data_IF_823053141484
#
_entry.id   IF_823053141484
#
_cell.length_a   1.000
_cell.length_b   1.000
_cell.length_c   1.000
_cell.angle_alpha   90.00
_cell.angle_beta   90.00
_cell.angle_gamma   90.00
#
_symmetry.space_group_name_H-M   'P 1'
#
loop_
_entity.id
_entity.type
_entity.pdbx_description
1 polymer ?
#
# COMPACT_ATOMS: atom_id res chain seq x y z
N UNK A 1 -37.95 -22.97 -9.68
CA UNK A 1 -37.16 -22.25 -8.48
C UNK A 1 -37.49 -23.51 -7.35
N UNK A 2 -36.43 -24.10 -6.44
CA UNK A 2 -37.15 -25.03 -5.29
C UNK A 2 -37.81 -24.13 -4.03
N UNK A 3 -38.61 -24.77 -3.97
CA UNK A 3 -40.00 -23.76 -2.78
C UNK A 3 -39.03 -23.75 -1.88
N UNK A 4 -38.26 -24.50 -0.98
CA UNK A 4 -36.99 -24.11 -0.07
C UNK A 4 -36.20 -22.98 -0.15
N UNK A 5 -35.48 -22.31 -1.29
CA UNK A 5 -35.23 -21.75 -1.43
C UNK A 5 -35.93 -20.24 -1.85
N UNK A 6 -37.61 -20.06 -2.29
CA UNK A 6 -37.88 -19.07 -2.17
C UNK A 6 -38.69 -18.86 -0.88
N UNK A 7 -38.24 -20.22 0.06
CA UNK A 7 -38.73 -19.99 1.27
C UNK A 7 -38.16 -18.79 2.34
N UNK A 8 -36.65 -19.41 2.38
CA UNK A 8 -35.36 -18.64 2.90
C UNK A 8 -35.07 -17.03 1.87
N UNK A 9 -36.04 -16.68 0.80
CA UNK A 9 -35.97 -15.37 0.63
C UNK A 9 -36.56 -14.66 0.77
N UNK A 10 -38.10 -15.15 1.23
CA UNK A 10 -39.03 -14.39 2.03
C UNK A 10 -38.88 -14.32 3.56
N UNK A 11 -38.08 -15.16 4.03
CA UNK A 11 -37.60 -15.34 5.63
C UNK A 11 -36.82 -13.89 5.71
N UNK A 12 -35.62 -14.15 4.82
CA UNK A 12 -34.65 -12.85 5.10
C UNK A 12 -35.58 -11.50 4.56
N UNK A 13 -35.91 -11.40 3.72
CA UNK A 13 -36.56 -9.70 3.32
C UNK A 13 -37.73 -9.42 4.52
N UNK A 14 -38.32 -10.44 5.09
CA UNK A 14 -38.95 -10.21 6.50
C UNK A 14 -38.24 -9.50 7.74
N UNK A 15 -36.93 -10.78 7.89
CA UNK A 15 -35.88 -9.85 9.01
C UNK A 15 -35.08 -8.39 8.48
N UNK A 16 -35.42 -8.16 7.12
CA UNK A 16 -35.34 -6.93 6.66
C UNK A 16 -35.88 -5.84 7.14
N UNK A 17 -37.38 -5.99 7.08
CA UNK A 17 -38.57 -5.12 7.63
C UNK A 17 -38.28 -4.72 8.82
N UNK A 18 -38.27 -6.30 9.54
CA UNK A 18 -38.34 -5.92 10.88
C UNK A 18 -36.83 -5.05 11.64
N UNK A 19 -35.89 -5.20 10.76
CA UNK A 19 -35.13 -4.08 10.82
C UNK A 19 -35.25 -2.99 10.87
N UNK A 20 -35.64 -2.62 9.81
CA UNK A 20 -36.24 -1.41 8.90
C UNK A 20 -37.02 -0.30 10.51
N UNK A 21 -38.12 -1.36 10.82
CA UNK A 21 -39.48 -0.94 11.85
C UNK A 21 -38.23 -1.12 13.33
N UNK A 22 -37.05 -1.09 13.63
CA UNK A 22 -36.03 -1.26 14.92
C UNK A 22 -36.67 -2.47 15.78
N UNK A 23 -37.55 -3.55 15.04
CA UNK A 23 -37.51 -4.78 16.06
C UNK A 23 -36.89 -5.73 15.94
N UNK A 24 -35.88 -5.30 15.07
CA UNK A 24 -34.85 -6.41 15.02
C UNK A 24 -33.19 -5.59 15.03
N UNK A 25 -32.38 -6.40 15.68
CA UNK A 25 -30.98 -5.73 15.55
C UNK A 25 -30.36 -6.93 14.35
N UNK A 26 -30.18 -6.21 13.29
CA UNK A 26 -29.45 -6.95 12.59
C UNK A 26 -27.32 -6.33 12.58
N UNK A 27 -26.37 -6.90 11.69
CA UNK A 27 -25.12 -6.74 11.71
C UNK A 27 -25.23 -5.26 10.77
N UNK A 28 -25.59 -4.01 11.50
CA UNK A 28 -25.19 -2.94 10.45
C UNK A 28 -23.81 -2.15 10.83
N UNK A 29 -23.26 -1.68 9.79
CA UNK A 29 -21.93 -0.82 9.49
C UNK A 29 -21.84 0.24 8.54
N UNK A 30 -21.88 1.25 9.66
CA UNK A 30 -21.67 2.74 8.60
C UNK A 30 -20.58 2.50 8.54
N UNK A 31 -20.97 3.04 7.33
CA UNK A 31 -19.61 3.59 6.38
C UNK A 31 -19.17 4.91 7.05
N UNK A 32 -17.91 5.29 6.69
CA UNK A 32 -17.09 6.85 6.94
C UNK A 32 -17.69 7.50 5.89
N UNK A 33 -18.17 8.41 5.81
CA UNK A 33 -18.07 9.80 4.83
C UNK A 33 -16.56 9.48 3.68
N UNK A 34 -16.45 10.20 2.22
CA UNK A 34 -15.67 10.14 1.88
C UNK A 34 -14.59 11.47 2.75
N UNK A 35 -12.96 11.39 2.62
CA UNK A 35 -12.39 12.28 2.49
C UNK A 35 -12.63 13.78 1.79
N UNK A 36 -12.38 14.85 2.11
CA UNK A 36 -12.65 16.09 2.03
C UNK A 36 -11.67 16.22 0.60
N UNK A 37 -12.04 16.52 -0.44
CA UNK A 37 -10.76 16.82 -1.70
C UNK A 37 -9.44 17.88 -1.23
N UNK A 38 -8.14 17.39 -1.52
CA UNK A 38 -7.14 17.87 -1.50
C UNK A 38 -6.36 19.33 -2.46
N UNK A 39 -6.33 19.93 -2.55
CA UNK A 39 -5.82 20.74 -3.55
C UNK A 39 -4.37 20.85 -3.69
N UNK A 40 -3.36 21.02 -4.55
CA UNK A 40 -2.04 20.72 -5.03
C UNK A 40 -1.37 21.37 -4.05
N UNK A 41 -2.00 22.52 -2.67
CA UNK A 41 -1.42 23.27 -1.48
C UNK A 41 -1.09 22.41 -0.80
N UNK A 42 -2.52 21.80 -0.50
CA UNK A 42 -2.45 20.73 0.24
C UNK A 42 -1.65 19.35 -0.12
N UNK A 43 -1.81 18.90 -0.87
CA UNK A 43 -0.37 17.76 -1.07
C UNK A 43 0.65 18.17 -1.23
N UNK A 44 0.84 18.80 -1.26
CA UNK A 44 2.49 19.83 -1.22
C UNK A 44 2.83 19.92 0.19
N UNK A 45 2.15 20.35 1.13
CA UNK A 45 2.56 20.15 2.23
C UNK A 45 2.52 19.09 3.43
N UNK A 46 1.54 18.26 3.05
CA UNK A 46 1.68 16.58 3.46
C UNK A 46 3.06 15.83 3.01
N UNK A 47 3.59 16.65 1.75
CA UNK A 47 4.70 15.69 1.14
C UNK A 47 5.70 16.40 1.83
N UNK A 48 5.77 17.97 2.19
CA UNK A 48 7.21 18.73 2.81
C UNK A 48 7.36 17.88 4.52
N UNK A 49 5.43 17.71 5.13
CA UNK A 49 5.64 17.28 6.43
C UNK A 49 6.79 16.45 6.51
N UNK A 50 6.70 15.43 5.56
CA UNK A 50 7.55 14.11 5.32
C UNK A 50 8.75 14.26 4.84
N UNK A 51 9.68 15.75 4.86
CA UNK A 51 10.62 16.40 4.56
C UNK A 51 10.84 14.98 3.19
N UNK A 52 9.91 14.86 2.44
CA UNK A 52 10.20 14.20 1.08
C UNK A 52 10.13 14.91 -0.21
N UNK A 53 10.99 14.68 -0.85
CA UNK A 53 11.04 15.07 -2.48
C UNK A 53 9.96 14.83 -3.32
N UNK A 54 9.81 15.13 -4.48
CA UNK A 54 8.39 14.79 -4.74
C UNK A 54 8.61 13.36 -5.73
N UNK A 55 9.99 12.96 -6.11
CA UNK A 55 10.38 11.24 -6.80
C UNK A 55 10.07 10.39 -5.32
N UNK A 56 10.98 11.42 -3.97
CA UNK A 56 10.56 10.41 -2.87
C UNK A 56 9.03 10.22 -2.55
N UNK A 57 7.87 10.89 -2.16
CA UNK A 57 6.68 10.98 -1.78
C UNK A 57 5.58 10.03 -3.14
N UNK A 58 6.23 10.34 -4.19
CA UNK A 58 5.42 8.96 -5.48
C UNK A 58 5.89 7.82 -5.06
N UNK A 59 7.15 7.81 -4.61
CA UNK A 59 7.44 6.09 -4.33
C UNK A 59 6.87 5.86 -3.10
N UNK A 60 6.43 6.63 -2.07
CA UNK A 60 5.55 6.19 -0.81
C UNK A 60 4.10 5.89 -1.43
N UNK A 61 3.98 6.85 -2.20
CA UNK A 61 2.48 6.58 -2.58
C UNK A 61 2.03 5.43 -3.80
N UNK A 62 3.30 4.93 -4.07
CA UNK A 62 3.22 4.07 -5.72
C UNK A 62 2.79 4.74 -6.50
N UNK A 63 3.02 6.40 -6.91
CA UNK A 63 2.46 6.60 -7.92
C UNK A 63 3.85 7.26 -8.93
N UNK A 64 3.68 7.58 -10.24
CA UNK A 64 4.46 8.27 -10.54
C UNK A 64 5.06 9.82 -10.01
N UNK A 65 6.17 10.38 -10.17
CA UNK A 65 6.70 11.47 -10.06
C UNK A 65 5.77 12.55 -10.65
N UNK A 66 5.40 12.36 -11.92
CA UNK A 66 4.54 13.24 -12.93
C UNK A 66 3.03 13.58 -12.34
N UNK A 67 2.68 12.59 -12.01
CA UNK A 67 1.48 12.54 -10.77
C UNK A 67 1.25 13.43 -9.71
N UNK A 68 2.44 13.36 -9.17
CA UNK A 68 2.56 13.99 -7.92
C UNK A 68 2.78 15.31 -8.17
N UNK A 69 3.41 15.81 -9.19
CA UNK A 69 3.68 17.46 -9.90
C UNK A 69 2.45 17.89 -10.43
N UNK A 70 1.37 16.67 -10.70
CA UNK A 70 0.31 17.45 -11.58
C UNK A 70 -0.69 17.79 -10.45
N UNK A 71 -0.68 16.98 -9.08
CA UNK A 71 -1.34 17.39 -8.07
C UNK A 71 -1.07 18.69 -7.49
N UNK A 72 0.37 19.01 -7.21
CA UNK A 72 1.25 20.14 -6.80
C UNK A 72 0.55 21.33 -7.14
N UNK A 73 0.08 21.24 -8.84
CA UNK A 73 0.10 22.54 -9.92
C UNK A 73 -1.71 22.39 -10.13
N UNK A 74 -2.35 21.30 -9.27
CA UNK A 74 -3.81 21.46 -9.16
C UNK A 74 -4.36 21.67 -10.82
N UNK A 75 -3.56 20.26 -11.87
CA UNK A 75 -3.64 20.01 -12.79
C UNK A 75 -4.67 18.78 -13.06
N UNK A 76 -4.63 18.21 -12.26
CA UNK A 76 -5.40 16.66 -11.57
C UNK A 76 -6.06 16.87 -10.27
N UNK A 77 -6.95 16.29 -9.25
CA UNK A 77 -6.95 16.06 -7.93
C UNK A 77 -7.02 14.82 -7.86
N UNK A 78 -6.41 14.33 -6.37
CA UNK A 78 -6.17 13.15 -5.77
C UNK A 78 -7.73 12.56 -6.04
N UNK A 79 -7.64 11.60 -5.95
CA UNK A 79 -9.19 10.56 -6.25
C UNK A 79 -9.31 8.98 -5.09
N UNK A 80 -10.12 8.81 -4.68
CA UNK A 80 -10.49 7.11 -4.14
C UNK A 80 -9.09 6.98 -3.08
N UNK A 81 -8.46 5.60 -3.71
CA UNK A 81 -7.53 5.55 -2.45
C UNK A 81 -6.17 6.30 -2.52
N UNK A 82 -6.13 7.20 -3.67
CA UNK A 82 -5.08 8.18 -3.65
C UNK A 82 -5.11 9.24 -2.62
N UNK A 83 -6.47 9.85 -2.28
CA UNK A 83 -6.78 10.64 -1.14
C UNK A 83 -7.01 10.55 -0.04
N UNK A 84 -7.36 9.07 0.03
CA UNK A 84 -7.80 8.24 1.38
C UNK A 84 -6.40 8.29 1.92
N UNK A 85 -5.20 8.06 1.21
CA UNK A 85 -3.76 7.49 1.72
C UNK A 85 -3.38 9.15 1.76
N UNK A 86 -3.81 10.39 1.47
CA UNK A 86 -3.10 11.64 1.40
C UNK A 86 -3.92 12.25 2.82
N UNK A 87 -4.76 11.69 2.83
CA UNK A 87 -5.40 12.24 4.71
C UNK A 87 -4.83 11.06 5.83
N UNK A 88 -4.22 9.70 5.19
CA UNK A 88 -3.99 8.94 6.30
C UNK A 88 -1.82 9.99 6.74
N UNK A 89 -1.67 10.18 5.27
CA UNK A 89 -0.34 10.99 4.88
C UNK A 89 -0.42 12.29 6.00
N UNK A 90 -1.31 12.71 5.90
CA UNK A 90 -1.09 14.35 6.56
C UNK A 90 -1.65 13.74 8.03
N UNK A 91 -2.38 12.81 8.79
CA UNK A 91 -2.47 12.57 9.79
C UNK A 91 -1.44 11.73 11.00
N UNK A 92 -1.14 11.15 9.86
CA UNK A 92 0.15 9.83 10.73
C UNK A 92 0.90 9.41 9.79
N UNK A 93 1.98 10.38 9.84
CA UNK A 93 3.23 10.29 8.41
C UNK A 93 4.10 9.33 9.04
N UNK A 94 4.39 8.65 10.23
CA UNK A 94 4.95 7.59 10.58
C UNK A 94 5.18 6.00 9.87
N UNK A 95 3.61 6.04 9.52
CA UNK A 95 3.65 4.94 9.17
C UNK A 95 4.05 4.85 7.48
N UNK A 96 4.08 5.91 6.77
CA UNK A 96 4.57 5.89 5.45
C UNK A 96 6.20 5.28 5.89
N UNK A 97 7.12 5.99 6.89
CA UNK A 97 8.19 6.22 7.08
C UNK A 97 8.62 4.66 7.10
N UNK A 98 7.77 4.06 8.39
CA UNK A 98 8.22 2.61 8.47
C UNK A 98 8.18 1.89 7.42
N UNK A 99 7.28 2.27 6.27
CA UNK A 99 7.42 0.81 5.06
C UNK A 99 8.79 1.69 4.57
N UNK A 100 9.29 2.38 4.20
CA UNK A 100 10.76 2.36 3.63
C UNK A 100 11.51 2.15 4.82
N UNK A 101 11.79 2.05 5.83
CA UNK A 101 12.57 1.08 6.69
C UNK A 101 12.71 -0.08 6.31
N UNK A 102 11.30 -0.90 6.72
CA UNK A 102 11.92 -2.20 6.27
C UNK A 102 12.13 -2.71 4.49
N UNK A 103 11.72 -1.77 3.50
CA UNK A 103 12.09 -1.80 2.48
C UNK A 103 14.08 -1.70 2.40
N UNK A 104 14.19 -1.02 2.88
CA UNK A 104 15.98 -0.66 2.92
C UNK A 104 16.80 -1.98 3.73
N UNK A 105 15.47 -2.56 4.60
CA UNK A 105 16.60 -3.82 5.22
C UNK A 105 16.39 -4.90 4.69
N UNK A 106 15.43 -4.78 4.24
CA UNK A 106 15.05 -6.28 2.96
C UNK A 106 16.09 -5.87 1.69
N UNK A 107 16.52 -5.03 1.22
CA UNK A 107 17.90 -5.09 -0.08
C UNK A 107 18.82 -4.93 0.67
N UNK A 108 18.92 -4.70 1.97
CA UNK A 108 20.75 -4.34 2.09
C UNK A 108 20.63 -6.43 2.46
N UNK A 109 19.41 -6.68 2.92
CA UNK A 109 19.95 -8.95 3.24
C UNK A 109 20.19 -9.03 2.05
N UNK A 110 19.28 -8.94 1.00
CA UNK A 110 19.31 -9.30 -0.52
C UNK A 110 20.61 -9.04 -0.96
N UNK A 111 21.17 -8.05 -1.03
CA UNK A 111 22.52 -7.63 -1.33
C UNK A 111 23.88 -8.29 -0.79
N UNK A 112 23.34 -8.86 0.10
CA UNK A 112 24.39 -9.10 1.43
C UNK A 112 24.51 -10.82 0.88
N UNK A 113 23.23 -11.12 0.56
CA UNK A 113 23.26 -12.79 0.04
C UNK A 113 24.22 -13.13 -0.89
N UNK A 114 23.26 -12.31 -2.04
CA UNK A 114 24.22 -12.20 -3.44
C UNK A 114 25.90 -12.09 -3.43
N UNK A 115 25.91 -10.67 -2.73
CA UNK A 115 27.32 -11.00 -2.36
C UNK A 115 28.76 -12.34 -1.67
N UNK A 116 27.49 -12.56 -1.06
CA UNK A 116 28.44 -13.96 0.14
C UNK A 116 28.32 -14.82 -1.10
N UNK A 117 26.96 -15.42 -1.51
CA UNK A 117 27.14 -16.50 -3.32
C UNK A 117 28.34 -15.84 -3.76
N UNK A 118 28.41 -15.07 -4.47
CA UNK A 118 29.60 -15.16 -5.39
C UNK A 118 31.24 -15.01 -4.93
N UNK A 119 30.97 -14.38 -3.69
CA UNK A 119 32.57 -14.95 -3.02
C UNK A 119 32.44 -16.66 -2.49
N UNK A 120 31.61 -17.40 -2.45
CA UNK A 120 32.07 -19.01 -2.27
C UNK A 120 32.19 -19.75 -3.69
N UNK A 121 31.52 -19.11 -4.66
CA UNK A 121 31.80 -19.40 -6.25
C UNK A 121 32.84 -19.22 -6.42
N UNK A 122 33.39 -17.73 -6.09
CA UNK A 122 35.13 -17.54 -6.51
C UNK A 122 36.41 -18.26 -6.26
N UNK A 123 35.79 -18.88 -4.98
CA UNK A 123 36.93 -19.87 -3.89
C UNK A 123 36.84 -21.24 -4.42
N UNK A 124 35.41 -21.54 -5.46
CA UNK A 124 35.17 -22.89 -5.45
C UNK A 124 36.05 -23.33 -6.94
N UNK A 125 36.16 -22.02 -7.58
CA UNK A 125 37.02 -22.02 -9.16
C UNK A 125 38.46 -22.00 -8.88
N UNK A 126 38.88 -21.07 -7.93
CA UNK A 126 40.50 -20.73 -7.49
C UNK A 126 40.74 -22.50 -6.73
N UNK A 127 40.31 -23.28 -6.33
CA UNK A 127 40.50 -24.50 -5.36
C UNK A 127 40.50 -25.80 -7.00
N UNK A 128 39.67 -25.45 -7.90
CA UNK A 128 40.38 -26.33 -8.95
C UNK A 128 41.31 -26.26 -9.95
N UNK A 129 41.70 -25.12 -10.18
CA UNK A 129 43.18 -24.49 -11.30
C UNK A 129 44.03 -25.15 -10.60
N UNK A 130 44.28 -25.58 -9.26
CA UNK A 130 45.68 -25.81 -8.54
C UNK A 130 45.55 -27.15 -8.33
N UNK A 131 44.93 -28.04 -8.99
CA UNK A 131 45.40 -29.72 -9.12
C UNK A 131 45.78 -29.79 -10.65
N UNK A 132 45.67 -29.30 -11.22
CA UNK A 132 46.17 -29.92 -12.71
C UNK A 132 47.61 -29.20 -13.04
N UNK A 133 48.60 -29.51 -12.30
CA UNK A 133 49.49 -29.11 -12.05
C UNK A 133 50.53 -30.20 -11.91
N UNK A 134 50.52 -31.19 -11.75
CA UNK A 134 51.02 -32.44 -11.25
C UNK A 134 50.45 -33.34 -11.77
N UNK A 135 51.19 -33.79 -13.12
CA UNK A 135 51.52 -35.19 -13.72
C UNK A 135 52.47 -34.67 -14.80
#
# INVERSE_FOLDING_TARGET
MKKETFGELLGSMKEALEHAEGKRNLRTATLPLPPAPLNGRAVKRVRTALHASQAVFARYLNVSTKLVQAWEADRRVPEGPALVLLHIAAEKPELLEAIRHESQASQRRATRVTRRRQRRNGDSAAAQSGTAARA
#
